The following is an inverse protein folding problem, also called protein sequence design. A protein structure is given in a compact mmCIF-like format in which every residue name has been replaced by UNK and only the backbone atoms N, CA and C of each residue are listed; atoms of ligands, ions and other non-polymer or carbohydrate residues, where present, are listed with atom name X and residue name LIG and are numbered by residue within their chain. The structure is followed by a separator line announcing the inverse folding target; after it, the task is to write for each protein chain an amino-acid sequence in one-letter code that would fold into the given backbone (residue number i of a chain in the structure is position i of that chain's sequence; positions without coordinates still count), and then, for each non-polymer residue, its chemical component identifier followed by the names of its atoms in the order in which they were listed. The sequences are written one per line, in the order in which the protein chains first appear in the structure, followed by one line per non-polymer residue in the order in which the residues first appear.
data_IF_503849790128
#
_entry.id   IF_503849790128
#
_cell.length_a   1.000
_cell.length_b   1.000
_cell.length_c   1.000
_cell.angle_alpha   90.00
_cell.angle_beta   90.00
_cell.angle_gamma   90.00
#
_symmetry.space_group_name_H-M   'P 1'
#
loop_
_entity.id
_entity.type
_entity.pdbx_description
1 polymer ?
#
# COMPACT_ATOMS: atom_id res chain seq x y z
N UNK A 1 -16.79 19.77 27.68
CA UNK A 1 -15.02 19.89 27.57
C UNK A 1 -15.55 21.53 28.41
N UNK A 2 -14.48 21.40 29.25
CA UNK A 2 -14.55 22.78 30.02
C UNK A 2 -12.88 23.65 30.11
N UNK A 3 -13.54 25.20 29.73
CA UNK A 3 -12.02 25.03 30.29
C UNK A 3 -12.68 27.02 30.94
N UNK A 4 -11.24 27.27 31.67
CA UNK A 4 -11.46 28.72 32.43
C UNK A 4 -10.99 29.77 31.14
N UNK A 5 -11.36 30.73 31.41
CA UNK A 5 -11.36 31.94 30.63
C UNK A 5 -10.62 33.05 31.84
N UNK A 6 -9.33 33.32 31.52
CA UNK A 6 -8.73 34.55 32.83
C UNK A 6 -8.18 35.53 31.89
N UNK A 7 -8.17 36.68 32.70
CA UNK A 7 -7.05 37.64 32.54
C UNK A 7 -5.88 37.04 32.89
N UNK A 8 -4.64 37.67 31.50
CA UNK A 8 -3.25 37.51 31.84
C UNK A 8 -2.18 38.57 31.05
N UNK A 9 -1.57 39.63 31.79
CA UNK A 9 -1.31 40.42 31.23
C UNK A 9 -2.22 41.43 30.01
N UNK A 10 -3.19 41.88 30.52
CA UNK A 10 -4.33 42.47 30.12
C UNK A 10 -4.92 41.70 28.58
N UNK A 11 -4.35 40.43 28.18
CA UNK A 11 -5.32 39.64 27.46
C UNK A 11 -6.05 38.31 27.98
N UNK A 12 -6.92 37.83 27.17
CA UNK A 12 -7.71 36.78 27.32
C UNK A 12 -6.86 35.62 27.07
N UNK A 13 -6.59 34.83 28.78
CA UNK A 13 -5.41 33.49 28.31
C UNK A 13 -7.06 32.36 28.38
N UNK A 14 -6.98 31.25 28.41
CA UNK A 14 -7.57 29.98 28.42
C UNK A 14 -6.88 29.23 28.41
N UNK A 15 -7.54 28.42 29.24
CA UNK A 15 -6.75 26.87 30.27
C UNK A 15 -8.02 26.16 29.75
N UNK A 16 -7.22 24.70 29.59
CA UNK A 16 -7.94 23.70 29.53
C UNK A 16 -7.59 22.61 30.42
N UNK A 17 -8.28 21.60 31.32
CA UNK A 17 -7.61 20.64 32.11
C UNK A 17 -8.37 19.06 31.51
N UNK A 18 -7.46 18.84 31.19
CA UNK A 18 -7.38 16.83 30.59
C UNK A 18 -7.66 15.96 31.64
N UNK A 19 -9.04 15.91 32.18
CA UNK A 19 -9.21 14.65 33.16
C UNK A 19 -8.97 13.44 32.61
N UNK A 20 -7.60 12.91 33.11
CA UNK A 20 -6.82 11.51 33.07
C UNK A 20 -7.30 10.83 34.07
N UNK A 21 -8.41 10.60 34.96
CA UNK A 21 -8.84 9.61 35.78
C UNK A 21 -7.65 9.98 37.26
N UNK A 22 -8.87 9.32 38.65
CA UNK A 22 -8.37 9.30 39.42
C UNK A 22 -6.39 8.61 39.48
N UNK A 23 -5.81 9.97 39.84
CA UNK A 23 -4.23 9.63 40.32
C UNK A 23 -3.33 9.83 39.47
N UNK A 24 -3.44 10.70 38.21
CA UNK A 24 -2.44 11.57 37.41
C UNK A 24 -2.67 12.87 38.00
N UNK A 25 -1.21 13.71 37.23
CA UNK A 25 -1.13 15.06 37.49
C UNK A 25 -2.01 15.21 36.05
N UNK A 26 -3.47 16.27 36.36
CA UNK A 26 -3.82 16.28 35.18
C UNK A 26 -2.89 17.35 34.14
N UNK A 27 -2.77 17.72 33.33
CA UNK A 27 -1.95 18.10 32.77
C UNK A 27 -2.76 19.84 31.93
N UNK A 28 -2.36 20.80 32.37
CA UNK A 28 -2.77 22.10 32.22
C UNK A 28 -2.67 22.28 30.83
N UNK A 29 -3.38 22.80 30.10
CA UNK A 29 -2.80 23.33 28.53
C UNK A 29 -3.37 24.97 28.84
N UNK A 30 -2.60 25.59 28.15
CA UNK A 30 -3.38 26.97 27.97
C UNK A 30 -2.73 28.20 26.77
N UNK A 31 -3.41 28.55 26.34
CA UNK A 31 -3.56 29.80 25.23
C UNK A 31 -3.60 31.10 25.50
N UNK A 32 -2.50 32.00 25.39
CA UNK A 32 -3.53 33.58 25.09
C UNK A 32 -3.78 34.01 23.96
N UNK A 33 -5.35 34.71 23.54
CA UNK A 33 -5.49 35.30 22.40
C UNK A 33 -5.26 36.43 22.82
N UNK A 34 -5.19 36.54 21.39
CA UNK A 34 -4.48 38.55 21.29
C UNK A 34 -5.89 39.21 21.33
N UNK A 35 -6.63 38.98 22.27
CA UNK A 35 -7.56 40.02 22.96
C UNK A 35 -7.76 40.87 23.98
N UNK A 36 -7.78 41.96 23.76
CA UNK A 36 -7.55 42.95 25.13
C UNK A 36 -9.06 42.71 26.33
N UNK A 37 -8.69 42.55 27.46
CA UNK A 37 -9.82 41.92 28.28
C UNK A 37 -9.99 43.54 29.05
N UNK A 38 -11.39 43.72 28.24
CA UNK A 38 -11.96 45.31 27.74
C UNK A 38 -13.55 44.64 28.07
N UNK A 39 -14.00 45.59 28.72
CA UNK A 39 -15.89 45.23 28.50
C UNK A 39 -16.40 45.52 27.62
N UNK A 40 -15.72 46.53 26.25
CA UNK A 40 -16.25 46.60 24.74
C UNK A 40 -15.61 45.61 23.96
N UNK A 41 -14.91 44.83 24.97
CA UNK A 41 -14.67 43.04 23.70
C UNK A 41 -15.25 41.84 24.29
N UNK A 42 -16.15 41.95 25.51
CA UNK A 42 -16.94 41.09 25.94
C UNK A 42 -17.50 40.10 25.09
N UNK A 43 -17.98 40.45 23.71
CA UNK A 43 -18.94 39.98 22.83
C UNK A 43 -17.65 39.26 22.09
N UNK A 44 -16.91 39.39 21.49
CA UNK A 44 -15.75 39.23 20.89
C UNK A 44 -15.11 37.77 21.72
N UNK A 45 -15.11 38.36 22.83
CA UNK A 45 -14.59 37.33 23.60
C UNK A 45 -15.30 35.97 23.74
N UNK A 46 -16.66 35.93 23.80
CA UNK A 46 -17.59 34.68 24.07
C UNK A 46 -17.37 34.19 22.83
N UNK A 47 -17.35 34.82 21.61
CA UNK A 47 -17.59 33.92 19.96
C UNK A 47 -16.25 33.63 20.24
N UNK A 48 -15.08 33.86 19.95
CA UNK A 48 -13.32 33.34 20.21
C UNK A 48 -13.77 32.00 20.82
N UNK A 49 -13.75 32.24 22.21
CA UNK A 49 -14.50 31.12 22.89
C UNK A 49 -15.20 29.88 22.96
N UNK A 50 -16.10 30.86 21.80
CA UNK A 50 -17.33 29.87 21.39
C UNK A 50 -16.41 28.61 20.02
N UNK A 51 -15.96 29.62 19.20
CA UNK A 51 -15.17 28.82 18.09
C UNK A 51 -14.52 27.71 18.29
N UNK A 52 -13.09 28.04 19.30
CA UNK A 52 -12.25 27.37 19.41
C UNK A 52 -12.82 25.88 20.57
N UNK A 53 -14.23 26.37 21.19
CA UNK A 53 -14.36 25.62 22.17
C UNK A 53 -15.08 24.06 20.91
N UNK A 54 -16.02 24.39 20.03
CA UNK A 54 -16.17 23.63 18.97
C UNK A 54 -15.84 23.01 18.29
N UNK A 55 -14.25 23.69 17.78
CA UNK A 55 -13.32 22.78 17.13
C UNK A 55 -12.57 22.19 17.94
N UNK A 56 -12.60 22.36 18.99
CA UNK A 56 -11.79 21.06 19.82
C UNK A 56 -13.37 20.04 20.04
N UNK A 57 -14.39 20.12 20.35
CA UNK A 57 -15.58 19.14 20.92
C UNK A 57 -15.68 18.33 19.38
N UNK A 58 -15.90 19.45 18.02
CA UNK A 58 -16.23 18.87 16.51
C UNK A 58 -14.78 17.54 16.26
N UNK A 59 -13.73 17.87 16.40
CA UNK A 59 -12.52 18.16 15.64
C UNK A 59 -11.96 17.16 17.00
N UNK A 60 -11.63 17.13 17.93
CA UNK A 60 -11.09 16.01 19.26
C UNK A 60 -9.55 16.75 19.32
N UNK A 61 -9.25 18.13 19.21
CA UNK A 61 -8.55 18.85 18.87
C UNK A 61 -8.12 19.38 20.60
N UNK A 62 -6.89 19.13 20.62
CA UNK A 62 -6.20 20.19 22.02
C UNK A 62 -6.32 21.40 21.74
N UNK A 63 -6.41 21.97 23.02
CA UNK A 63 -6.61 23.48 22.53
C UNK A 63 -5.34 23.79 22.07
N UNK A 64 -4.34 23.75 21.99
CA UNK A 64 -3.53 24.55 21.17
C UNK A 64 -3.80 24.20 19.90
N UNK A 65 -4.12 23.00 19.40
CA UNK A 65 -3.80 22.69 18.00
C UNK A 65 -5.54 23.80 17.31
N UNK A 66 -6.47 23.28 18.56
CA UNK A 66 -7.28 24.20 18.10
C UNK A 66 -7.21 25.77 18.11
N UNK A 67 -6.46 26.39 18.74
CA UNK A 67 -6.24 27.88 19.30
C UNK A 67 -5.30 28.31 17.54
N UNK A 68 -4.08 27.31 16.92
CA UNK A 68 -3.41 27.96 15.95
C UNK A 68 -4.41 27.57 14.70
N UNK A 69 -5.63 26.97 14.94
CA UNK A 69 -6.54 26.58 13.91
C UNK A 69 -7.24 28.22 13.58
N UNK A 70 -8.31 28.09 14.88
CA UNK A 70 -8.73 29.69 14.44
C UNK A 70 -7.94 30.79 14.44
N UNK A 71 -6.54 31.15 14.69
CA UNK A 71 -5.92 31.91 14.54
C UNK A 71 -5.60 31.90 12.67
N UNK A 72 -5.41 31.46 12.38
CA UNK A 72 -5.30 31.10 10.96
C UNK A 72 -6.52 31.87 10.21
N UNK A 73 -8.02 31.53 11.06
CA UNK A 73 -8.96 31.79 10.45
C UNK A 73 -8.96 33.13 10.83
N UNK A 74 -8.67 34.21 12.12
CA UNK A 74 -8.93 35.41 11.91
C UNK A 74 -7.61 36.10 11.13
N UNK A 75 -6.36 35.60 10.70
CA UNK A 75 -5.53 36.09 9.84
C UNK A 75 -6.32 36.32 8.52
N UNK A 76 -7.19 35.47 8.24
CA UNK A 76 -7.70 34.99 6.54
C UNK A 76 -9.04 35.81 6.46
N UNK A 77 -9.53 37.12 7.37
CA UNK A 77 -10.68 38.18 7.22
C UNK A 77 -10.70 38.85 6.18
N UNK A 78 -9.46 38.45 4.75
CA UNK A 78 -9.73 38.66 3.31
C UNK A 78 -10.49 37.52 2.94
N UNK A 79 -11.34 37.58 2.57
CA UNK A 79 -12.37 36.53 1.66
C UNK A 79 -11.38 35.83 0.44
N UNK A 80 -11.06 34.52 1.11
CA UNK A 80 -10.22 34.21 -0.18
C UNK A 80 -11.14 33.78 -0.90
N UNK A 81 -11.75 34.54 -2.22
CA UNK A 81 -12.81 33.99 -3.02
C UNK A 81 -11.93 33.52 -4.28
N UNK A 82 -10.54 33.41 -4.59
CA UNK A 82 -9.70 33.00 -5.44
C UNK A 82 -8.44 32.48 -5.02
N UNK A 83 -8.74 31.07 -4.28
CA UNK A 83 -7.83 30.08 -3.48
C UNK A 83 -7.38 29.91 -4.57
N UNK A 84 -6.12 29.90 -5.65
CA UNK A 84 -5.64 29.14 -6.77
C UNK A 84 -5.41 27.66 -6.09
N UNK A 85 -6.35 27.08 -6.48
CA UNK A 85 -6.41 25.40 -5.91
C UNK A 85 -5.60 24.69 -6.81
N UNK A 86 -4.79 25.16 -8.06
CA UNK A 86 -4.21 24.57 -8.70
C UNK A 86 -2.78 24.60 -8.19
N UNK A 87 -2.08 25.79 -7.56
CA UNK A 87 -0.93 26.44 -6.96
C UNK A 87 -0.93 25.65 -5.58
N UNK A 88 -2.24 25.09 -4.94
CA UNK A 88 -2.09 24.69 -3.53
C UNK A 88 -1.69 22.87 -3.74
N UNK A 89 -1.94 21.97 -4.83
CA UNK A 89 -2.09 20.99 -5.71
C UNK A 89 -0.41 20.94 -5.60
N UNK A 90 -0.27 22.03 -6.16
CA UNK A 90 1.49 21.95 -6.97
C UNK A 90 2.62 21.86 -5.91
N UNK A 91 2.11 22.67 -4.61
CA UNK A 91 2.80 23.11 -3.45
C UNK A 91 2.96 21.66 -2.61
N UNK A 92 1.81 21.32 -2.90
CA UNK A 92 1.51 19.72 -1.98
C UNK A 92 2.60 18.58 -2.34
N UNK A 93 2.21 18.52 -4.10
CA UNK A 93 2.91 17.51 -4.59
C UNK A 93 4.61 18.05 -4.58
N UNK A 94 5.23 18.85 -4.48
CA UNK A 94 6.36 19.11 -4.09
C UNK A 94 7.08 19.04 -2.88
N UNK A 95 5.93 19.02 -1.79
CA UNK A 95 6.51 18.39 -0.28
C UNK A 95 6.47 16.79 -0.71
N UNK A 96 6.08 16.39 -1.54
CA UNK A 96 5.91 14.82 -1.97
C UNK A 96 6.92 13.99 -3.08
N UNK A 97 8.27 15.32 -3.15
CA UNK A 97 9.18 14.42 -3.94
C UNK A 97 10.46 13.15 -3.57
N UNK A 98 9.85 13.46 -2.14
CA UNK A 98 10.98 11.94 -1.98
C UNK A 98 9.96 10.71 -2.00
N UNK A 99 9.09 10.86 -2.58
CA UNK A 99 8.47 9.32 -2.60
C UNK A 99 8.91 8.79 -3.94
N UNK A 100 8.50 7.72 -4.43
CA UNK A 100 8.47 6.57 -5.76
C UNK A 100 7.88 7.68 -7.21
N UNK A 101 8.85 7.86 -8.03
CA UNK A 101 7.69 7.88 -8.88
C UNK A 101 6.50 8.01 -9.71
N UNK A 102 6.28 6.48 -9.49
CA UNK A 102 4.88 5.62 -9.42
C UNK A 102 3.99 6.37 -8.43
N UNK A 103 4.40 6.55 -7.12
CA UNK A 103 3.14 7.04 -5.87
C UNK A 103 2.89 8.13 -6.38
N UNK A 104 3.87 9.06 -6.47
CA UNK A 104 3.87 10.71 -6.98
C UNK A 104 2.83 10.72 -8.25
N UNK A 105 3.26 10.12 -9.40
CA UNK A 105 2.28 9.97 -10.42
C UNK A 105 0.95 9.79 -10.04
N UNK A 106 0.69 8.66 -9.40
CA UNK A 106 -0.49 8.18 -9.07
C UNK A 106 -1.25 9.15 -8.31
N UNK A 107 -0.84 9.54 -7.66
CA UNK A 107 -0.91 11.13 -6.23
C UNK A 107 -1.62 12.17 -6.96
N UNK A 108 -0.40 12.66 -8.10
CA UNK A 108 -1.34 13.71 -9.07
C UNK A 108 -2.12 13.51 -9.57
N UNK A 109 -1.74 12.16 -10.42
CA UNK A 109 -3.50 11.49 -10.43
C UNK A 109 -4.83 12.16 -10.54
N UNK A 110 -4.81 11.45 -8.83
CA UNK A 110 -6.08 11.45 -7.86
C UNK A 110 -6.36 12.75 -7.89
N UNK A 111 -4.79 14.35 -7.79
CA UNK A 111 -5.61 15.09 -6.79
C UNK A 111 -5.78 15.90 -8.29
N UNK A 112 -5.23 16.02 -9.55
CA UNK A 112 -5.77 16.19 -10.77
C UNK A 112 -7.31 16.01 -10.81
N UNK A 113 -7.89 14.76 -10.78
CA UNK A 113 -9.41 14.49 -10.94
C UNK A 113 -10.42 15.28 -10.04
N UNK A 114 -9.81 15.42 -8.56
CA UNK A 114 -10.49 16.29 -7.30
C UNK A 114 -10.42 17.45 -7.99
N UNK A 115 -9.50 18.33 -8.46
CA UNK A 115 -9.57 19.26 -9.33
C UNK A 115 -10.73 19.75 -10.27
N UNK A 116 -10.90 18.44 -10.98
CA UNK A 116 -11.55 18.68 -12.26
C UNK A 116 -13.44 18.10 -11.44
N UNK A 117 -13.08 17.83 -10.32
CA UNK A 117 -14.26 17.29 -9.58
C UNK A 117 -15.11 18.79 -8.71
N UNK A 118 -13.83 19.64 -8.14
CA UNK A 118 -14.28 20.96 -7.66
C UNK A 118 -14.40 21.96 -8.57
N UNK A 119 -14.42 21.99 -10.05
CA UNK A 119 -14.78 22.63 -10.85
C UNK A 119 -15.92 22.27 -11.73
N UNK A 120 -15.98 21.60 -11.65
CA UNK A 120 -17.59 20.85 -12.02
C UNK A 120 -18.77 21.45 -11.68
N UNK A 121 -19.67 21.66 -12.32
CA UNK A 121 -21.32 22.32 -12.39
C UNK A 121 -22.16 21.34 -12.15
N UNK A 122 -23.36 21.54 -10.66
CA UNK A 122 -22.62 22.78 -9.95
C UNK A 122 -21.53 22.56 -8.80
N UNK A 123 -20.45 23.48 -8.54
CA UNK A 123 -19.45 24.20 -7.84
C UNK A 123 -19.71 23.50 -6.36
N UNK A 124 -18.58 22.34 -5.78
CA UNK A 124 -19.07 21.99 -4.14
C UNK A 124 -18.74 23.20 -3.74
N UNK A 125 -19.71 22.90 -2.79
CA UNK A 125 -19.04 24.60 -1.54
C UNK A 125 -18.58 23.66 -0.37
N UNK A 126 -18.42 22.44 -0.47
CA UNK A 126 -17.83 22.19 1.26
C UNK A 126 -16.75 20.73 0.47
N UNK A 127 -16.60 20.29 1.31
CA UNK A 127 -15.50 19.07 1.35
C UNK A 127 -16.51 17.44 1.20
N UNK A 128 -17.78 17.44 1.90
CA UNK A 128 -18.79 16.53 1.22
C UNK A 128 -19.07 16.53 0.03
N UNK A 129 -19.54 17.81 -0.30
CA UNK A 129 -20.11 17.72 -2.07
C UNK A 129 -18.90 17.41 -2.70
N UNK A 130 -17.89 17.91 -2.20
CA UNK A 130 -16.81 17.33 -3.77
C UNK A 130 -16.25 15.96 -3.04
N UNK A 131 -15.96 15.13 -2.44
CA UNK A 131 -15.97 13.78 -2.09
C UNK A 131 -17.42 13.27 -2.56
N UNK A 132 -18.55 13.36 -2.51
CA UNK A 132 -19.61 13.03 -3.84
C UNK A 132 -19.26 13.41 -5.07
N UNK A 133 -18.99 14.23 -5.68
CA UNK A 133 -18.91 14.53 -6.65
C UNK A 133 -17.74 14.02 -7.29
N UNK A 134 -16.29 13.85 -6.65
CA UNK A 134 -15.30 12.85 -7.07
C UNK A 134 -15.86 11.45 -7.56
N UNK A 135 -16.64 10.91 -6.13
CA UNK A 135 -16.75 9.37 -6.39
C UNK A 135 -18.22 9.57 -7.65
N UNK A 136 -18.88 10.13 -7.65
CA UNK A 136 -19.89 9.77 -8.80
C UNK A 136 -19.15 9.84 -10.55
N UNK A 137 -17.89 10.67 -10.42
CA UNK A 137 -17.41 11.02 -11.56
C UNK A 137 -16.38 9.87 -11.82
N UNK A 138 -15.58 9.14 -10.82
CA UNK A 138 -14.64 8.47 -10.89
C UNK A 138 -14.89 7.02 -10.27
N UNK A 139 -15.83 6.85 -9.62
CA UNK A 139 -15.53 5.16 -8.75
C UNK A 139 -16.51 4.24 -10.07
N UNK A 140 -17.52 5.07 -10.58
CA UNK A 140 -18.28 3.70 -11.69
C UNK A 140 -17.68 2.40 -12.13
N UNK A 141 -16.38 2.65 -12.34
CA UNK A 141 -15.72 1.44 -12.96
C UNK A 141 -14.55 0.87 -11.71
N UNK A 142 -14.33 1.35 -10.13
CA UNK A 142 -13.96 0.90 -9.56
C UNK A 142 -14.85 0.45 -8.41
N UNK A 143 -14.90 -1.00 -8.52
CA UNK A 143 -15.62 -2.09 -7.25
C UNK A 143 -15.74 -1.48 -5.88
N UNK A 144 -16.89 -1.50 -5.43
CA UNK A 144 -17.21 -0.99 -4.59
C UNK A 144 -16.44 -1.80 -3.04
N UNK A 145 -16.28 -0.57 -2.06
CA UNK A 145 -15.05 -0.89 -1.09
C UNK A 145 -13.40 -1.46 -1.49
N UNK A 146 -13.45 -1.48 -2.52
CA UNK A 146 -11.99 -1.81 -3.44
C UNK A 146 -10.87 -0.50 -2.53
N UNK A 147 -9.45 -1.06 -2.60
CA UNK A 147 -8.64 -0.32 -2.43
C UNK A 147 -8.35 0.21 -3.08
N UNK A 148 -8.68 0.58 -4.48
CA UNK A 148 -8.46 2.19 -5.24
C UNK A 148 -9.41 3.05 -4.54
N UNK A 149 -10.45 3.08 -4.46
CA UNK A 149 -11.46 4.02 -4.02
C UNK A 149 -11.05 4.46 -2.19
N UNK A 150 -10.54 3.76 -1.84
CA UNK A 150 -9.49 3.86 -0.34
C UNK A 150 -8.68 4.48 -0.46
N UNK A 151 -7.57 4.24 -1.90
CA UNK A 151 -6.72 5.18 -1.55
C UNK A 151 -6.67 6.27 -2.37
N UNK A 152 -8.07 6.91 -3.16
CA UNK A 152 -8.07 7.64 -4.00
C UNK A 152 -8.63 8.87 -2.55
N UNK A 153 -9.85 8.57 -1.69
CA UNK A 153 -9.88 9.54 -0.43
C UNK A 153 -8.45 9.64 0.17
N UNK A 154 -8.11 8.26 0.50
CA UNK A 154 -6.81 8.66 1.65
C UNK A 154 -5.89 9.80 0.99
N UNK A 155 -5.50 9.90 -0.25
CA UNK A 155 -4.46 11.03 -0.70
C UNK A 155 -5.82 12.30 -0.92
N UNK A 156 -6.65 12.77 -1.23
CA UNK A 156 -7.51 13.83 -1.26
C UNK A 156 -7.82 14.16 0.01
N UNK A 157 -8.17 13.19 1.10
CA UNK A 157 -7.33 13.66 2.73
C UNK A 157 -6.49 14.39 3.25
N UNK A 158 -5.27 14.02 2.71
CA UNK A 158 -4.07 14.12 3.15
C UNK A 158 -3.92 15.56 2.02
N UNK A 159 -4.04 15.72 0.85
CA UNK A 159 -4.16 17.33 0.43
C UNK A 159 -5.05 18.05 1.00
N UNK A 160 -6.19 18.03 1.25
CA UNK A 160 -7.28 18.52 2.19
C UNK A 160 -6.75 19.01 3.14
N UNK A 161 -6.34 17.65 4.44
CA UNK A 161 -5.73 18.21 5.57
C UNK A 161 -4.65 19.29 5.78
N UNK A 162 -3.63 18.78 4.86
CA UNK A 162 -2.36 19.82 4.30
C UNK A 162 -2.86 21.34 3.59
N UNK A 163 -3.35 21.38 3.05
CA UNK A 163 -3.74 22.98 2.47
C UNK A 163 -4.91 23.62 3.36
N UNK A 164 -5.65 22.79 4.70
CA UNK A 164 -5.92 23.69 5.25
C UNK A 164 -5.37 23.63 6.79
N UNK A 165 -4.80 23.30 6.64
CA UNK A 165 -3.62 23.48 8.15
C UNK A 165 -2.49 23.72 7.94
N UNK A 166 -1.93 23.78 6.62
CA UNK A 166 -0.43 24.46 6.18
C UNK A 166 -0.75 25.53 5.71
N UNK A 167 -1.69 25.59 4.76
CA UNK A 167 -1.78 27.05 3.19
C UNK A 167 -2.98 27.66 3.88
N UNK A 168 -4.14 27.93 5.04
CA UNK A 168 -5.13 27.99 5.90
C UNK A 168 -5.91 28.12 4.50
N UNK A 169 -6.03 27.01 3.96
CA UNK A 169 -7.78 27.02 3.17
C UNK A 169 -8.64 26.72 3.93
N UNK A 170 -10.12 27.31 4.13
CA UNK A 170 -11.12 27.17 4.93
C UNK A 170 -11.58 25.71 5.54
N UNK A 171 -11.97 25.39 6.29
CA UNK A 171 -12.02 24.33 7.49
C UNK A 171 -13.03 23.78 6.78
N UNK A 172 -14.23 24.25 6.07
CA UNK A 172 -15.26 23.67 5.39
C UNK A 172 -14.47 22.40 4.28
N UNK A 173 -13.21 22.68 3.99
CA UNK A 173 -12.88 21.54 3.27
C UNK A 173 -11.68 20.80 4.12
N UNK A 174 -11.91 20.45 5.32
CA UNK A 174 -11.62 19.48 5.55
C UNK A 174 -12.09 17.85 5.02
N UNK A 175 -11.45 17.39 5.18
CA UNK A 175 -12.13 15.85 5.00
C UNK A 175 -13.25 15.28 5.67
N UNK A 176 -14.53 14.94 4.66
CA UNK A 176 -15.87 14.70 5.92
C UNK A 176 -15.52 13.83 6.81
N UNK A 177 -16.53 12.88 7.88
CA UNK A 177 -16.82 12.43 8.69
C UNK A 177 -16.30 10.77 8.11
N UNK A 178 -15.59 10.02 8.82
CA UNK A 178 -15.37 8.30 8.54
C UNK A 178 -16.55 7.80 8.15
N UNK A 179 -17.72 8.20 8.23
CA UNK A 179 -18.77 7.62 8.08
C UNK A 179 -19.17 7.74 6.69
N UNK A 180 -19.11 8.89 6.01
CA UNK A 180 -19.35 9.37 4.99
C UNK A 180 -18.28 9.18 4.30
N UNK A 181 -17.17 8.95 4.22
CA UNK A 181 -16.10 8.33 3.42
C UNK A 181 -16.66 6.66 3.12
N UNK A 182 -16.86 5.98 4.26
CA UNK A 182 -17.28 4.83 4.54
C UNK A 182 -17.95 4.53 3.36
N UNK A 183 -19.42 5.40 3.30
CA UNK A 183 -20.64 5.03 2.53
C UNK A 183 -20.46 5.51 1.36
N UNK A 184 -19.41 6.12 1.11
CA UNK A 184 -19.26 6.63 -0.59
C UNK A 184 -17.65 5.65 -1.01
N UNK A 185 -16.90 5.20 -0.46
CA UNK A 185 -16.47 3.77 -0.79
C UNK A 185 -17.46 2.47 -1.02
N UNK A 186 -18.11 2.70 -0.05
CA UNK A 186 -18.98 1.38 -0.36
C UNK A 186 -18.66 0.58 0.57
N UNK A 187 -19.86 -0.61 0.42
CA UNK A 187 -19.35 -2.14 0.82
C UNK A 187 -18.97 -3.11 -0.34
N UNK A 188 -18.16 -4.05 0.25
CA UNK A 188 -17.75 -4.87 -0.89
C UNK A 188 -18.69 -5.97 -0.57
N UNK A 189 -19.48 -6.02 -1.56
CA UNK A 189 -20.60 -7.47 -1.85
C UNK A 189 -19.52 -8.51 -1.64
N UNK A 190 -20.22 -9.54 -0.94
CA UNK A 190 -20.09 -10.85 -0.41
C UNK A 190 -19.47 -11.90 -2.04
N UNK A 191 -20.25 -11.80 -2.98
CA UNK A 191 -20.18 -11.99 -4.06
C UNK A 191 -19.09 -11.61 -4.97
N UNK A 192 -18.50 -10.33 -4.56
CA UNK A 192 -17.48 -9.67 -5.42
C UNK A 192 -16.33 -9.43 -4.88
N UNK A 193 -16.14 -10.77 -3.51
CA UNK A 193 -14.70 -10.82 -2.98
C UNK A 193 -13.74 -11.27 -4.39
N UNK A 194 -13.01 -10.23 -5.17
CA UNK A 194 -12.11 -10.56 -5.32
C UNK A 194 -11.33 -12.04 -5.56
N UNK A 195 -11.73 -12.96 -5.96
CA UNK A 195 -10.84 -14.07 -5.56
C UNK A 195 -9.70 -13.68 -5.98
N UNK A 196 -9.10 -14.29 -5.25
CA UNK A 196 -7.58 -14.02 -4.68
C UNK A 196 -7.32 -14.47 -5.66
N UNK A 197 -5.68 -14.02 -6.74
CA UNK A 197 -4.81 -14.43 -8.16
C UNK A 197 -4.68 -15.93 -6.95
N UNK A 198 -4.52 -16.83 -7.82
CA UNK A 198 -4.70 -18.49 -7.57
C UNK A 198 -3.09 -18.68 -7.30
N UNK A 199 -2.89 -19.48 -6.85
CA UNK A 199 -1.18 -20.24 -7.37
C UNK A 199 -1.37 -20.84 -8.44
N UNK A 200 -0.11 -20.77 -8.93
CA UNK A 200 0.25 -21.94 -10.05
C UNK A 200 0.33 -23.42 -9.51
N UNK A 201 0.04 -23.93 -9.50
CA UNK A 201 0.03 -25.58 -8.98
C UNK A 201 0.99 -26.32 -9.71
N UNK A 202 1.79 -27.33 -8.87
CA UNK A 202 3.07 -28.08 -8.69
C UNK A 202 3.13 -28.55 -10.37
N UNK A 203 1.85 -28.94 -10.71
CA UNK A 203 2.03 -30.02 -11.96
C UNK A 203 1.63 -28.91 -13.07
N UNK A 204 0.75 -27.79 -13.20
CA UNK A 204 0.40 -26.78 -13.66
C UNK A 204 2.23 -26.01 -14.13
N UNK A 205 2.71 -26.14 -12.83
CA UNK A 205 3.81 -25.68 -13.43
C UNK A 205 5.40 -26.33 -13.53
N UNK A 206 5.47 -27.46 -13.35
CA UNK A 206 5.61 -28.69 -13.96
C UNK A 206 5.34 -28.64 -15.69
N UNK A 207 3.98 -28.70 -16.21
CA UNK A 207 3.58 -28.77 -17.30
C UNK A 207 4.25 -27.69 -18.14
N UNK A 208 3.98 -26.31 -17.42
CA UNK A 208 4.51 -24.93 -18.25
C UNK A 208 5.84 -25.00 -18.24
N UNK A 209 6.79 -25.43 -17.80
CA UNK A 209 8.52 -25.44 -17.70
C UNK A 209 9.02 -26.43 -18.76
N UNK A 210 8.01 -27.74 -19.22
CA UNK A 210 8.38 -28.88 -19.88
C UNK A 210 7.70 -27.79 -21.53
N UNK A 211 6.64 -27.39 -21.68
CA UNK A 211 6.56 -26.77 -22.45
C UNK A 211 6.86 -25.64 -22.76
N UNK A 212 7.65 -25.00 -22.05
CA UNK A 212 9.05 -23.77 -22.71
C UNK A 212 9.92 -24.61 -22.99
N UNK A 213 10.36 -25.83 -22.58
CA UNK A 213 11.49 -26.39 -23.52
C UNK A 213 11.40 -26.94 -24.50
N UNK A 214 10.51 -27.78 -24.93
CA UNK A 214 10.02 -28.36 -25.96
C UNK A 214 9.85 -27.17 -26.98
N UNK A 215 9.12 -26.03 -27.09
CA UNK A 215 9.17 -25.45 -27.88
C UNK A 215 10.46 -24.44 -27.68
N UNK A 216 11.55 -24.62 -27.02
CA UNK A 216 12.81 -23.74 -27.17
C UNK A 216 12.98 -22.91 -26.49
N UNK A 217 12.14 -22.42 -25.67
CA UNK A 217 12.15 -20.73 -25.07
C UNK A 217 12.77 -20.80 -23.89
N UNK A 218 14.15 -21.18 -23.68
CA UNK A 218 14.82 -21.91 -22.42
C UNK A 218 15.27 -20.56 -21.71
N UNK A 219 15.15 -18.93 -22.07
CA UNK A 219 15.36 -17.92 -21.56
C UNK A 219 13.96 -17.47 -20.70
N UNK A 220 13.06 -17.88 -21.32
CA UNK A 220 11.48 -17.64 -20.30
C UNK A 220 11.24 -18.74 -19.45
N UNK A 221 12.11 -20.10 -20.04
CA UNK A 221 11.86 -21.24 -19.37
C UNK A 221 12.65 -20.53 -17.82
N UNK A 222 13.76 -20.27 -17.92
CA UNK A 222 14.92 -19.51 -16.52
C UNK A 222 13.95 -18.98 -15.93
N UNK A 223 13.76 -17.59 -16.41
CA UNK A 223 12.75 -16.52 -15.75
C UNK A 223 11.95 -17.45 -14.93
N UNK A 224 10.81 -18.06 -15.63
CA UNK A 224 9.88 -18.67 -15.01
C UNK A 224 10.17 -19.41 -13.74
N UNK A 225 11.30 -20.76 -13.82
CA UNK A 225 11.89 -21.11 -12.86
C UNK A 225 12.39 -20.32 -11.31
N UNK A 226 13.26 -19.52 -11.98
CA UNK A 226 13.94 -18.64 -10.51
C UNK A 226 12.36 -17.87 -9.80
N UNK A 227 11.51 -17.83 -10.81
CA UNK A 227 10.24 -17.13 -10.09
C UNK A 227 9.26 -18.24 -9.20
N UNK A 228 9.35 -19.19 -10.08
CA UNK A 228 8.15 -20.57 -9.25
C UNK A 228 9.51 -20.73 -8.06
N UNK A 229 10.55 -21.42 -8.59
CA UNK A 229 11.35 -22.13 -7.38
C UNK A 229 11.97 -21.32 -6.56
N UNK A 230 12.13 -20.33 -6.48
CA UNK A 230 12.42 -19.10 -5.45
C UNK A 230 11.56 -18.29 -5.02
N UNK A 231 10.26 -18.12 -5.41
CA UNK A 231 9.00 -17.39 -4.81
C UNK A 231 9.55 -15.68 -5.06
N UNK A 232 10.07 -15.45 -5.93
CA UNK A 232 10.52 -14.11 -6.52
C UNK A 232 9.24 -13.14 -6.85
N UNK A 233 9.39 -12.07 -6.81
CA UNK A 233 8.62 -10.91 -6.98
C UNK A 233 9.12 -10.81 -8.24
N UNK A 234 8.09 -10.60 -9.62
CA UNK A 234 8.37 -10.73 -10.91
C UNK A 234 9.62 -9.42 -11.16
N UNK A 235 9.83 -8.00 -10.41
CA UNK A 235 10.82 -7.03 -10.80
C UNK A 235 11.78 -7.35 -9.90
N UNK A 236 11.88 -8.57 -9.20
CA UNK A 236 13.34 -8.99 -8.67
C UNK A 236 14.21 -9.69 -8.96
N UNK A 237 13.66 -10.14 -10.15
CA UNK A 237 14.66 -10.62 -11.06
C UNK A 237 15.67 -9.39 -12.08
N UNK A 238 15.97 -8.29 -11.62
CA UNK A 238 17.00 -7.44 -11.60
C UNK A 238 17.88 -7.12 -10.66
N UNK A 239 17.46 -8.00 -9.19
CA UNK A 239 18.37 -7.47 -8.08
C UNK A 239 19.08 -8.73 -7.13
N UNK A 240 19.08 -10.14 -8.36
CA UNK A 240 19.45 -11.05 -7.78
C UNK A 240 20.61 -11.27 -7.80
N UNK A 241 21.51 -11.74 -6.32
CA UNK A 241 22.69 -12.29 -6.36
C UNK A 241 22.78 -13.88 -5.57
N UNK A 242 23.79 -14.32 -6.70
CA UNK A 242 24.39 -15.54 -6.19
C UNK A 242 25.14 -15.62 -5.88
N UNK A 243 25.48 -16.74 -4.86
CA UNK A 243 26.71 -16.98 -3.61
C UNK A 243 27.10 -18.30 -3.49
N UNK A 244 27.85 -19.01 -4.04
CA UNK A 244 27.89 -20.21 -4.34
C UNK A 244 26.55 -20.99 -4.56
N UNK A 245 25.79 -21.76 -3.85
CA UNK A 245 24.46 -22.36 -4.35
C UNK A 245 23.48 -21.52 -3.50
N UNK A 246 23.54 -20.35 -3.32
CA UNK A 246 22.17 -19.65 -2.73
C UNK A 246 21.99 -18.41 -3.18
N UNK A 247 20.22 -18.24 -3.15
CA UNK A 247 19.80 -17.16 -4.05
C UNK A 247 19.94 -15.85 -2.93
N UNK A 248 20.15 -14.74 -2.98
CA UNK A 248 19.65 -13.50 -2.29
C UNK A 248 19.02 -12.76 -3.26
N UNK A 249 18.32 -11.61 -2.35
CA UNK A 249 17.26 -10.58 -3.62
C UNK A 249 17.22 -9.30 -2.85
N UNK A 250 18.29 -8.61 -3.49
CA UNK A 250 18.59 -7.35 -3.28
C UNK A 250 17.22 -6.30 -2.68
N UNK A 251 17.42 -5.24 -1.76
CA UNK A 251 16.23 -4.59 -1.42
C UNK A 251 15.82 -3.94 -1.86
N UNK A 252 16.45 -2.83 -3.20
CA UNK A 252 15.96 -1.86 -3.94
C UNK A 252 14.52 -1.58 -4.84
N UNK A 253 14.04 -3.13 -4.90
CA UNK A 253 12.73 -3.44 -5.66
C UNK A 253 11.38 -2.64 -4.83
N UNK A 254 11.37 -3.05 -3.43
CA UNK A 254 9.68 -2.93 -2.59
C UNK A 254 10.62 -1.53 -1.18
N UNK A 255 10.99 -0.62 -1.33
CA UNK A 255 11.98 0.30 -0.05
C UNK A 255 11.01 1.28 -0.45
N UNK A 256 10.68 1.85 0.74
CA UNK A 256 10.69 3.54 0.73
C UNK A 256 12.01 4.11 0.45
N UNK A 257 12.40 5.23 0.21
CA UNK A 257 13.78 5.58 -0.33
C UNK A 257 14.53 5.87 0.59
N UNK A 258 14.10 6.40 2.67
CA UNK A 258 14.38 6.50 3.86
C UNK A 258 15.37 5.36 3.99
N UNK A 259 14.61 4.27 3.54
CA UNK A 259 14.94 2.54 3.88
C UNK A 259 15.61 1.51 3.16
N UNK A 260 16.24 2.36 1.95
CA UNK A 260 16.95 1.33 0.50
C UNK A 260 18.28 0.89 1.12
N UNK A 261 19.03 1.91 1.75
CA UNK A 261 20.49 2.04 2.41
C UNK A 261 20.96 0.90 3.43
N UNK A 262 20.20 0.39 3.96
CA UNK A 262 20.15 0.16 5.72
C UNK A 262 19.69 -1.65 5.48
N UNK A 263 19.29 -2.26 4.37
CA UNK A 263 18.51 -3.21 4.77
C UNK A 263 19.63 -4.63 3.90
N UNK A 264 19.90 -5.42 4.51
CA UNK A 264 20.78 -6.82 3.82
C UNK A 264 20.08 -7.27 3.19
N UNK A 265 20.64 -7.75 1.76
CA UNK A 265 20.18 -8.73 0.70
C UNK A 265 19.24 -10.29 1.80
N UNK A 266 18.03 -10.13 1.58
CA UNK A 266 17.31 -11.56 1.71
C UNK A 266 17.58 -12.54 0.94
N UNK A 267 18.03 -13.65 2.05
CA UNK A 267 17.75 -15.26 1.26
C UNK A 267 17.18 -15.66 0.45
N UNK A 268 17.03 -16.47 -0.71
CA UNK A 268 15.29 -16.51 -1.00
C UNK A 268 15.72 -18.10 -1.30
N UNK A 269 14.85 -19.12 -0.50
CA UNK A 269 14.80 -20.59 -0.28
C UNK A 269 13.96 -21.42 -1.55
N UNK A 270 15.40 -21.93 -2.27
CA UNK A 270 14.64 -22.62 -3.66
C UNK A 270 14.44 -24.19 -3.06
N UNK A 271 12.77 -24.50 -3.81
CA UNK A 271 11.98 -25.38 -3.11
C UNK A 271 11.73 -26.20 -4.77
N UNK A 272 12.25 -27.29 -4.74
CA UNK A 272 11.57 -28.61 -5.31
C UNK A 272 10.04 -28.66 -5.75
N UNK A 273 9.85 -29.11 -6.92
CA UNK A 273 8.40 -29.06 -7.17
C UNK A 273 7.84 -30.29 -7.29
N UNK A 274 6.87 -30.97 -7.03
CA UNK A 274 6.74 -32.07 -6.88
C UNK A 274 6.12 -32.81 -8.05
N UNK A 275 6.89 -34.13 -8.45
CA UNK A 275 7.01 -34.68 -9.92
C UNK A 275 8.13 -34.57 -10.44
N UNK A 276 9.40 -33.36 -10.26
CA UNK A 276 10.16 -32.69 -11.14
C UNK A 276 11.29 -33.50 -10.31
N UNK A 277 12.67 -33.13 -10.96
CA UNK A 277 13.71 -33.78 -10.56
C UNK A 277 14.16 -33.10 -9.14
N UNK A 278 15.05 -33.83 -7.83
CA UNK A 278 15.46 -33.01 -6.96
C UNK A 278 16.59 -32.78 -7.38
N UNK A 279 16.73 -31.28 -6.59
CA UNK A 279 17.58 -30.19 -6.99
C UNK A 279 17.46 -29.25 -8.09
N UNK A 280 16.32 -29.54 -8.62
CA UNK A 280 16.14 -28.41 -10.18
C UNK A 280 15.80 -27.28 -9.98
N UNK A 281 15.86 -26.51 -8.31
CA UNK A 281 15.88 -25.28 -8.35
C UNK A 281 17.04 -25.05 -8.53
N UNK A 282 18.19 -25.83 -7.92
CA UNK A 282 19.38 -25.31 -7.96
C UNK A 282 20.20 -25.50 -9.72
N UNK A 283 19.21 -26.47 -10.60
CA UNK A 283 20.20 -26.28 -11.88
C UNK A 283 19.38 -24.70 -12.39
N UNK A 284 18.41 -24.34 -12.33
CA UNK A 284 18.07 -22.86 -12.71
C UNK A 284 18.97 -22.09 -12.06
N UNK A 285 19.55 -22.03 -10.94
CA UNK A 285 20.51 -20.77 -10.05
C UNK A 285 21.85 -20.76 -10.96
N UNK A 286 22.42 -22.66 -11.06
CA UNK A 286 23.48 -22.52 -11.91
C UNK A 286 23.64 -22.08 -13.03
N UNK A 287 22.43 -22.54 -13.92
CA UNK A 287 22.32 -22.34 -15.42
C UNK A 287 22.10 -20.62 -15.14
N UNK A 288 21.36 -19.91 -14.48
CA UNK A 288 21.64 -18.39 -14.13
C UNK A 288 22.87 -17.77 -14.01
N UNK A 289 23.50 -18.38 -12.91
CA UNK A 289 24.78 -17.59 -12.00
C UNK A 289 25.62 -18.26 -13.23
N UNK A 290 26.20 -19.29 -14.07
CA UNK A 290 26.83 -19.65 -15.00
C UNK A 290 26.87 -18.50 -16.39
N UNK A 291 25.87 -17.91 -16.32
CA UNK A 291 25.38 -17.59 -18.06
C UNK A 291 25.02 -18.15 -18.83
N UNK A 292 24.82 -19.61 -18.55
CA UNK A 292 24.61 -20.80 -19.63
C UNK A 292 23.34 -20.93 -20.18
N UNK A 293 22.59 -20.02 -19.47
CA UNK A 293 21.21 -19.56 -20.02
C UNK A 293 21.08 -18.14 -19.58
N UNK A 294 20.70 -17.23 -20.41
CA UNK A 294 20.31 -15.81 -20.03
C UNK A 294 18.26 -15.60 -19.92
N UNK A 295 18.22 -14.53 -19.41
CA UNK A 295 17.27 -14.07 -18.84
C UNK A 295 16.71 -13.20 -20.39
N UNK A 296 15.36 -13.41 -20.50
CA UNK A 296 14.93 -12.82 -22.18
C UNK A 296 15.47 -11.72 -22.71
N UNK A 297 15.86 -11.31 -23.61
CA UNK A 297 16.07 -10.12 -24.00
C UNK A 297 14.96 -8.70 -23.53
N UNK A 298 14.07 -8.82 -23.28
CA UNK A 298 13.11 -7.61 -23.13
C UNK A 298 13.35 -7.51 -21.36
N UNK A 299 13.61 -8.66 -21.43
CA UNK A 299 13.58 -8.14 -19.60
C UNK A 299 15.46 -8.01 -19.23
N UNK A 300 16.58 -8.42 -19.65
CA UNK A 300 17.52 -7.93 -19.75
C UNK A 300 17.99 -6.64 -20.17
N UNK A 301 17.14 -6.06 -20.88
CA UNK A 301 17.28 -4.83 -21.48
C UNK A 301 16.57 -3.85 -20.76
N UNK A 302 16.19 -3.86 -19.65
CA UNK A 302 15.07 -3.41 -18.22
C UNK A 302 16.11 -3.38 -17.54
N UNK A 303 16.93 -4.35 -17.31
CA UNK A 303 17.75 -4.70 -16.35
C UNK A 303 19.32 -3.51 -16.87
N UNK A 304 19.44 -3.68 -17.68
CA UNK A 304 20.34 -2.92 -17.91
C UNK A 304 20.31 -1.70 -18.07
N UNK A 305 19.38 -1.20 -18.76
CA UNK A 305 18.79 0.45 -18.49
C UNK A 305 18.90 0.63 -16.48
N UNK A 306 18.29 -0.25 -16.06
CA UNK A 306 18.50 0.24 -14.81
C UNK A 306 19.94 0.10 -13.86
N UNK A 307 20.91 -0.38 -14.58
CA UNK A 307 22.28 -0.41 -13.87
C UNK A 307 23.18 0.26 -14.98
N UNK A 308 23.19 1.38 -15.55
CA UNK A 308 23.35 2.10 -16.59
C UNK A 308 22.69 3.53 -15.64
N UNK A 309 22.16 3.81 -14.78
CA UNK A 309 21.07 4.71 -13.80
C UNK A 309 20.33 4.94 -14.65
N UNK A 310 20.01 4.96 -16.29
CA UNK A 310 18.87 5.47 -17.37
C UNK A 310 17.60 5.43 -16.65
N UNK A 311 17.14 4.74 -15.62
CA UNK A 311 15.93 4.10 -15.37
C UNK A 311 16.05 3.83 -13.24
N UNK A 312 15.21 4.15 -13.25
CA UNK A 312 15.12 3.61 -11.34
C UNK A 312 13.58 2.79 -11.09
N UNK A 313 12.88 2.06 -12.43
CA UNK A 313 11.69 1.83 -12.16
C UNK A 313 12.05 0.04 -12.39
N UNK A 314 11.89 -0.85 -11.40
CA UNK A 314 11.90 -2.08 -11.08
C UNK A 314 11.47 -2.67 -11.64
N UNK A 315 9.87 -2.02 -11.43
CA UNK A 315 8.67 -2.42 -12.13
C UNK A 315 8.72 -2.96 -13.69
N UNK A 316 9.03 -1.99 -14.51
CA UNK A 316 9.40 -2.24 -15.57
C UNK A 316 10.09 -3.81 -15.65
N UNK A 317 10.96 -4.52 -15.26
CA UNK A 317 11.59 -5.74 -15.74
C UNK A 317 10.16 -6.68 -15.29
N UNK A 318 9.70 -6.58 -14.15
CA UNK A 318 8.15 -7.26 -13.97
C UNK A 318 7.36 -7.15 -15.49
N UNK A 319 7.05 -5.81 -15.55
CA UNK A 319 6.66 -6.07 -16.56
C UNK A 319 6.72 -6.75 -18.07
N UNK A 320 7.75 -6.15 -18.59
CA UNK A 320 8.48 -7.25 -19.39
C UNK A 320 8.87 -8.29 -19.19
N UNK A 321 8.79 -8.85 -17.88
CA UNK A 321 8.40 -10.32 -18.49
C UNK A 321 6.94 -11.07 -18.01
N UNK A 322 6.07 -10.14 -17.16
CA UNK A 322 4.91 -10.40 -17.34
C UNK A 322 4.30 -10.53 -19.03
N UNK A 323 4.65 -9.25 -19.64
CA UNK A 323 4.22 -9.51 -20.95
C UNK A 323 4.47 -10.81 -22.53
N UNK A 324 5.83 -11.72 -21.96
CA UNK A 324 6.54 -12.39 -22.12
C UNK A 324 5.59 -13.55 -22.27
N UNK A 325 5.55 -14.07 -20.81
CA UNK A 325 4.84 -15.15 -20.52
C UNK A 325 3.37 -14.75 -21.33
N UNK A 326 2.45 -13.65 -20.39
CA UNK A 326 1.32 -13.57 -21.05
C UNK A 326 1.21 -14.10 -23.15
N UNK A 327 2.08 -13.39 -23.63
CA UNK A 327 2.15 -14.10 -25.06
C UNK A 327 2.04 -15.53 -25.52
N UNK A 328 2.45 -16.03 -24.44
CA UNK A 328 2.87 -17.59 -25.02
C UNK A 328 1.42 -18.79 -24.63
N UNK A 329 1.47 -19.41 -26.30
CA UNK A 329 0.21 -20.09 -26.12
C UNK A 329 -0.30 -21.05 -24.93
N UNK A 330 1.39 -21.48 -24.48
CA UNK A 330 0.98 -22.54 -22.81
C UNK A 330 0.57 -21.51 -21.71
N UNK A 331 0.25 -20.47 -21.53
CA UNK A 331 0.15 -20.10 -20.81
C UNK A 331 -1.14 -19.10 -20.95
N UNK A 332 -1.50 -19.11 -22.23
CA UNK A 332 -2.88 -19.04 -22.62
C UNK A 332 -3.93 -20.28 -22.06
N UNK A 333 -2.83 -21.65 -22.51
CA UNK A 333 -3.82 -22.66 -22.08
C UNK A 333 -4.07 -23.19 -20.36
N UNK A 334 -3.42 -22.75 -19.95
CA UNK A 334 -2.98 -22.78 -18.30
C UNK A 334 -4.60 -21.99 -18.48
N UNK A 335 -4.28 -20.58 -18.63
CA UNK A 335 -5.56 -19.40 -18.57
C UNK A 335 -7.13 -20.12 -19.00
N UNK A 336 -6.94 -21.04 -19.58
CA UNK A 336 -8.67 -21.94 -20.23
C UNK A 336 -8.99 -22.69 -18.68
N UNK A 337 -7.89 -22.97 -18.25
CA UNK A 337 -8.18 -24.02 -17.13
C UNK A 337 -8.80 -23.15 -15.87
N UNK A 338 -7.62 -22.24 -15.88
CA UNK A 338 -7.87 -21.35 -14.37
C UNK A 338 -7.70 -19.34 -14.57
N UNK A 339 -8.88 -19.35 -14.98
CA UNK A 339 -8.99 -17.56 -15.84
C UNK A 339 -8.38 -16.60 -15.11
N UNK A 340 -8.22 -17.05 -13.64
CA UNK A 340 -7.70 -15.87 -12.53
C UNK A 340 -6.08 -15.76 -12.59
N UNK A 341 -5.50 -16.66 -13.02
CA UNK A 341 -4.00 -16.65 -13.14
C UNK A 341 -3.34 -15.71 -13.57
N UNK A 342 -1.98 -14.89 -12.86
CA UNK A 342 -1.53 -14.04 -13.83
C UNK A 342 -0.09 -14.44 -13.06
N UNK A 343 0.91 -13.62 -14.07
CA UNK A 343 2.14 -14.11 -13.75
C UNK A 343 2.37 -14.05 -12.31
N UNK A 344 2.13 -13.04 -11.91
CA UNK A 344 2.41 -12.98 -10.05
C UNK A 344 1.98 -14.81 -9.68
N UNK A 345 1.15 -15.19 -10.23
CA UNK A 345 0.62 -16.88 -9.69
C UNK A 345 1.65 -17.68 -9.67
N UNK A 346 3.02 -17.71 -10.23
CA UNK A 346 4.10 -18.34 -10.31
C UNK A 346 4.75 -18.09 -9.18
N UNK A 347 5.25 -16.56 -8.27
CA UNK A 347 5.00 -16.71 -6.62
C UNK A 347 4.19 -17.29 -5.77
N UNK A 348 2.87 -17.63 -6.10
CA UNK A 348 1.75 -18.04 -5.55
C UNK A 348 2.01 -19.32 -4.85
N UNK A 349 2.45 -20.01 -6.07
CA UNK A 349 2.58 -21.03 -6.46
C UNK A 349 3.64 -21.49 -5.36
N UNK A 350 5.03 -20.62 -5.30
CA UNK A 350 6.05 -21.05 -4.39
C UNK A 350 5.41 -21.03 -3.32
N UNK A 351 4.52 -19.83 -2.62
CA UNK A 351 3.80 -20.11 -1.20
C UNK A 351 2.64 -21.05 -0.86
N UNK A 352 2.22 -21.57 -1.76
CA UNK A 352 1.75 -22.48 -1.88
C UNK A 352 2.36 -24.22 -1.28
N UNK A 353 3.30 -24.64 -2.62
CA UNK A 353 4.31 -25.11 -2.22
C UNK A 353 4.80 -25.46 -0.83
N UNK A 354 5.52 -24.13 -0.32
CA UNK A 354 6.07 -23.89 1.02
C UNK A 354 5.43 -24.42 2.32
N UNK A 355 3.78 -24.78 1.89
CA UNK A 355 3.03 -25.25 3.18
C UNK A 355 2.06 -26.05 3.14
N UNK A 356 2.63 -27.04 1.77
CA UNK A 356 1.30 -28.20 0.88
C UNK A 356 3.00 -29.38 0.87
N UNK A 357 3.60 -28.96 0.93
CA UNK A 357 4.87 -30.22 0.44
C UNK A 357 4.71 -31.03 1.93
N UNK A 358 4.95 -32.02 1.37
CA UNK A 358 4.64 -32.95 2.18
C UNK A 358 5.83 -33.55 3.27
N UNK A 359 6.76 -33.25 2.91
CA UNK A 359 8.20 -33.86 3.20
C UNK A 359 9.40 -33.01 3.97
N UNK A 360 8.77 -31.18 3.43
CA UNK A 360 9.26 -30.56 4.01
C UNK A 360 9.12 -29.30 4.12
N UNK A 361 7.87 -28.64 5.04
CA UNK A 361 7.50 -27.49 4.69
C UNK A 361 8.35 -26.35 5.50
N UNK A 362 8.02 -25.55 5.33
CA UNK A 362 8.87 -24.22 5.76
C UNK A 362 7.84 -23.68 6.95
N UNK A 363 8.17 -23.75 8.16
CA UNK A 363 7.43 -22.28 8.87
C UNK A 363 6.93 -21.40 7.98
N UNK A 364 5.72 -20.77 8.71
CA UNK A 364 5.23 -19.36 7.91
C UNK A 364 6.39 -18.46 8.19
N UNK A 365 7.16 -18.29 9.38
CA UNK A 365 7.72 -17.29 9.49
C UNK A 365 9.19 -17.06 8.38
N UNK A 366 9.36 -18.64 8.66
CA UNK A 366 10.64 -18.91 7.48
C UNK A 366 10.41 -18.98 6.11
N UNK A 367 8.77 -18.89 5.32
CA UNK A 367 8.32 -18.82 4.00
C UNK A 367 7.83 -17.37 4.32
N UNK A 368 7.92 -16.58 5.18
CA UNK A 368 7.56 -15.19 5.07
C UNK A 368 8.47 -13.72 4.83
N UNK A 369 9.78 -14.58 5.10
CA UNK A 369 11.39 -14.38 5.83
C UNK A 369 11.95 -14.56 4.07
N UNK A 370 11.57 -15.64 3.59
CA UNK A 370 11.95 -16.05 2.32
C UNK A 370 11.70 -15.32 0.84
N UNK A 371 10.00 -15.03 1.36
CA UNK A 371 9.58 -14.42 0.29
C UNK A 371 9.46 -12.33 0.64
N UNK A 372 10.05 -11.94 1.52
CA UNK A 372 10.35 -10.98 1.84
C UNK A 372 8.80 -9.81 2.61
N UNK A 373 8.39 -10.94 3.47
CA UNK A 373 6.97 -10.51 3.84
C UNK A 373 7.12 -10.39 5.30
N UNK A 374 5.92 -9.66 6.10
CA UNK A 374 5.85 -10.24 7.59
C UNK A 374 5.21 -11.22 7.67
N UNK A 375 4.87 -11.91 8.62
CA UNK A 375 4.19 -13.11 9.38
C UNK A 375 2.35 -13.17 8.86
N UNK A 376 2.26 -11.47 8.80
CA UNK A 376 0.55 -10.86 9.07
C UNK A 376 0.93 -10.86 7.67
N UNK A 377 1.18 -10.28 7.27
CA UNK A 377 0.95 -10.26 5.33
C UNK A 377 1.51 -11.58 4.64
N UNK A 378 2.09 -12.53 5.52
CA UNK A 378 2.30 -13.69 4.54
C UNK A 378 0.51 -14.43 4.75
N UNK A 379 0.24 -14.96 6.35
CA UNK A 379 -1.22 -14.94 6.54
C UNK A 379 -2.47 -14.78 5.71
N UNK A 380 -2.36 -13.35 5.21
CA UNK A 380 -3.12 -12.68 4.80
C UNK A 380 -3.81 -13.00 3.30
N UNK A 381 -2.29 -13.04 2.61
CA UNK A 381 -2.39 -13.59 1.29
C UNK A 381 -2.45 -14.86 0.74
N UNK A 382 -2.05 -15.95 1.96
CA UNK A 382 -1.88 -17.43 1.83
C UNK A 382 -2.62 -18.10 2.18
N UNK A 383 -2.99 -17.70 3.63
CA UNK A 383 -3.64 -19.13 4.31
C UNK A 383 -4.99 -19.37 4.11
N UNK A 384 -5.53 -18.40 3.25
CA UNK A 384 -6.97 -18.54 2.60
C UNK A 384 -6.82 -19.71 1.45
N UNK A 385 -5.79 -20.25 1.18
CA UNK A 385 -6.09 -21.39 0.24
C UNK A 385 -5.34 -22.92 0.76
N UNK A 386 -5.72 -23.00 2.10
CA UNK A 386 -5.99 -23.81 3.29
C UNK A 386 -7.03 -24.73 3.11
N UNK A 387 -6.94 -25.63 1.97
CA UNK A 387 -8.31 -26.44 1.36
C UNK A 387 -8.74 -27.74 1.79
N UNK A 388 -9.94 -28.19 2.09
CA UNK A 388 -10.48 -29.37 2.75
C UNK A 388 -9.23 -30.42 2.48
N UNK A 389 -8.62 -30.64 1.27
CA UNK A 389 -8.01 -31.22 0.96
C UNK A 389 -6.53 -31.18 1.51
N UNK A 390 -6.30 -30.78 1.34
CA UNK A 390 -4.95 -29.64 2.33
C UNK A 390 -5.04 -30.24 4.10
N UNK A 391 -6.40 -30.23 4.58
CA UNK A 391 -6.41 -30.47 5.99
C UNK A 391 -6.60 -32.01 6.22
N UNK A 392 -7.26 -32.97 5.33
CA UNK A 392 -6.86 -34.59 5.08
C UNK A 392 -6.05 -34.55 5.13
N UNK A 393 -5.14 -34.02 4.09
CA UNK A 393 -4.04 -34.78 3.83
C UNK A 393 -3.07 -34.64 5.16
N UNK A 394 -3.21 -32.94 5.68
CA UNK A 394 -2.33 -33.09 7.19
C UNK A 394 -2.76 -33.80 8.10
N UNK A 395 -4.14 -33.94 8.07
CA UNK A 395 -4.53 -35.32 9.18
C UNK A 395 -4.15 -36.90 8.95
N UNK A 396 -4.20 -37.22 7.78
CA UNK A 396 -3.39 -38.45 7.35
C UNK A 396 -2.31 -38.28 7.77
N UNK A 397 -1.27 -37.33 7.83
CA UNK A 397 0.06 -37.25 7.59
C UNK A 397 0.54 -37.35 9.44
N UNK A 398 -0.65 -36.40 10.37
CA UNK A 398 -0.51 -36.48 11.62
C UNK A 398 -0.86 -37.65 12.57
N UNK A 399 -1.68 -38.18 11.92
CA UNK A 399 -2.46 -40.02 12.16
C UNK A 399 -0.72 -41.07 11.92
N UNK A 400 -0.64 -41.09 10.79
CA UNK A 400 1.07 -41.75 10.38
C UNK A 400 1.86 -41.50 11.05
N UNK A 401 1.91 -40.49 11.85
CA UNK A 401 2.90 -40.26 12.68
C UNK A 401 2.98 -40.77 14.46
N UNK A 402 1.46 -40.70 14.47
CA UNK A 402 1.13 -41.44 15.68
C UNK A 402 1.20 -42.77 16.19
N UNK A 403 1.31 -43.45 15.02
CA UNK A 403 1.25 -44.94 14.98
C UNK A 403 2.59 -45.50 15.27
N UNK A 404 3.57 -44.43 15.29
CA UNK A 404 5.34 -45.30 15.60
C UNK A 404 5.73 -45.20 16.62
N UNK A 405 4.44 -45.20 17.75
CA UNK A 405 4.72 -44.93 19.07
C UNK A 405 4.34 -45.73 19.69
N UNK A 406 4.15 -46.84 19.08
CA UNK A 406 3.63 -48.24 20.28
C UNK A 406 4.46 -49.37 20.04
#
# INVERSE_FOLDING_TARGET
IGFSVTQKSGKVELTHRINEGKGSKNPRSSVTVPIDWKKDNKRKIQDTVGNIHDLMAERKLSLRDAFELYKKQDDIGKNPTDVEWNWLADEYLKTKSDRRTTTLRDTTSRIKKMLEAKESLPKPRDSKELYKRYSERNFEKMPAGGQGRKRAFGDIAAFLKWAVNRQGLDMKWLPPDSEIVQELIGLKKFSEQIEATPPVKPEQFSWLLDQLEEKKLYELRLACGLIGYFGLRLAELAVLQVDGNELYVGSKVKQNLRSRENRKPRLAIGLDCKGRKKGEAYNFLKDFSTGAVKLPYAVQSQIDMINKGDKDHYQDVGAAFAQLLERTNCWQELKKIEPNLTPYSLRHGWAFCSHTNSVNHLSVRSAAASMGHTNATHQRHYGQWIDQETLKQEREKFNKGVEVTV
#
